data_IF_829734630899
#
_entry.id   IF_829734630899
#
_cell.length_a   1.000
_cell.length_b   1.000
_cell.length_c   1.000
_cell.angle_alpha   90.00
_cell.angle_beta   90.00
_cell.angle_gamma   90.00
#
_symmetry.space_group_name_H-M   'P 1'
#
loop_
_entity.id
_entity.type
_entity.pdbx_description
1 polymer ?
#
# COMPACT_ATOMS: atom_id res chain seq x y z
N UNK A 1 -12.85 -0.04 -1.10
CA UNK A 1 -13.80 0.73 -0.27
C UNK A 1 -12.86 1.70 0.64
N UNK A 2 -13.63 2.83 0.46
CA UNK A 2 -13.13 4.05 0.99
C UNK A 2 -14.11 4.71 2.02
N UNK A 3 -13.71 5.00 3.16
CA UNK A 3 -14.30 5.45 4.23
C UNK A 3 -13.89 6.98 4.85
N UNK A 4 -14.27 8.31 5.11
CA UNK A 4 -13.80 9.20 5.71
C UNK A 4 -14.41 9.50 7.00
N UNK A 5 -13.57 9.66 7.82
CA UNK A 5 -14.14 9.90 9.21
C UNK A 5 -13.72 11.07 10.21
N UNK A 6 -14.23 12.11 10.59
CA UNK A 6 -13.43 12.66 11.30
C UNK A 6 -13.35 12.65 13.17
N UNK A 7 -12.32 12.09 14.05
CA UNK A 7 -12.47 11.69 15.32
C UNK A 7 -11.59 12.75 15.76
N UNK A 8 -12.13 13.61 16.95
CA UNK A 8 -11.31 14.23 17.87
C UNK A 8 -9.85 15.22 17.19
N UNK A 9 -10.50 15.87 16.14
CA UNK A 9 -9.72 16.84 15.14
C UNK A 9 -8.85 15.96 14.38
N UNK A 10 -8.71 14.69 14.59
CA UNK A 10 -8.23 13.92 13.00
C UNK A 10 -9.57 13.49 11.85
N UNK A 11 -8.49 14.12 10.76
CA UNK A 11 -8.99 13.54 9.52
C UNK A 11 -8.69 12.52 8.79
N UNK A 12 -9.53 11.34 9.10
CA UNK A 12 -8.74 9.86 8.94
C UNK A 12 -9.91 9.14 7.52
N UNK A 13 -8.55 8.72 6.92
CA UNK A 13 -8.94 8.10 5.54
C UNK A 13 -8.95 6.32 5.75
N UNK A 14 -9.96 5.56 5.86
CA UNK A 14 -9.65 4.36 5.75
C UNK A 14 -10.03 3.50 4.26
N UNK A 15 -9.02 2.75 3.97
CA UNK A 15 -9.30 2.08 3.08
C UNK A 15 -8.95 0.62 3.05
N UNK A 16 -10.21 0.28 2.42
CA UNK A 16 -10.57 -1.20 3.06
C UNK A 16 -10.29 -2.23 1.63
N UNK A 17 -9.21 -2.72 1.61
CA UNK A 17 -9.22 -3.55 0.16
C UNK A 17 -8.43 -5.09 0.28
N UNK A 18 -9.11 -5.98 -0.54
CA UNK A 18 -8.46 -7.35 -0.39
C UNK A 18 -8.12 -7.66 -1.81
N UNK A 19 -6.78 -7.91 -2.18
CA UNK A 19 -6.10 -8.53 -2.56
C UNK A 19 -6.56 -10.05 -3.61
N UNK A 20 -6.27 -9.84 -5.38
CA UNK A 20 -5.98 -10.60 -5.85
C UNK A 20 -4.47 -11.99 -4.67
N UNK A 21 -4.99 -13.52 -4.90
CA UNK A 21 -4.11 -14.37 -4.35
C UNK A 21 -2.89 -14.76 -5.26
N UNK A 22 -2.19 -15.44 -4.94
CA UNK A 22 -1.06 -16.19 -5.25
C UNK A 22 -1.26 -16.26 -6.60
N UNK A 23 -2.06 -17.02 -7.10
CA UNK A 23 -2.55 -17.45 -8.48
C UNK A 23 -3.49 -17.23 -9.21
N UNK A 24 -3.79 -15.42 -8.86
CA UNK A 24 -4.41 -14.74 -9.55
C UNK A 24 -3.49 -14.58 -10.96
N UNK A 25 -3.87 -14.08 -12.25
CA UNK A 25 -3.51 -13.69 -13.49
C UNK A 25 -2.72 -12.52 -13.33
N UNK A 26 -1.52 -12.54 -13.85
CA UNK A 26 -0.55 -10.97 -13.49
C UNK A 26 -1.43 -9.74 -14.02
N UNK A 27 -1.83 -9.68 -14.82
CA UNK A 27 -2.76 -8.26 -14.96
C UNK A 27 -3.91 -7.84 -14.43
N UNK A 28 -4.30 -9.18 -13.47
CA UNK A 28 -5.25 -8.66 -12.52
C UNK A 28 -4.86 -8.21 -11.42
N UNK A 29 -3.72 -8.50 -11.17
CA UNK A 29 -2.58 -8.24 -9.57
C UNK A 29 -2.37 -6.74 -9.84
N UNK A 30 -1.79 -6.56 -11.49
CA UNK A 30 -1.28 -5.24 -11.94
C UNK A 30 -2.51 -4.12 -11.38
N UNK A 31 -3.60 -4.33 -12.19
CA UNK A 31 -4.54 -3.80 -12.54
C UNK A 31 -5.09 -3.33 -10.78
N UNK A 32 -4.43 -4.15 -9.86
CA UNK A 32 -5.11 -4.11 -8.27
C UNK A 32 -4.39 -2.89 -7.92
N UNK A 33 -2.86 -3.64 -7.59
CA UNK A 33 -2.03 -2.77 -7.05
C UNK A 33 -1.82 -0.89 -8.28
N UNK A 34 -1.78 -0.87 -9.24
CA UNK A 34 -2.25 0.64 -10.13
C UNK A 34 -3.62 1.29 -9.16
N UNK A 35 -4.43 0.64 -8.89
CA UNK A 35 -5.60 1.41 -8.96
C UNK A 35 -5.40 2.01 -7.15
N UNK A 36 -5.22 0.66 -5.91
CA UNK A 36 -4.54 1.04 -5.26
C UNK A 36 -3.60 2.38 -4.98
N UNK A 37 -2.59 2.51 -5.84
CA UNK A 37 -1.49 3.17 -5.69
C UNK A 37 -2.52 4.97 -5.81
N UNK A 38 -3.35 4.75 -6.88
CA UNK A 38 -3.66 6.18 -7.37
C UNK A 38 -4.99 6.27 -6.31
N UNK A 39 -5.64 5.33 -5.66
CA UNK A 39 -6.29 5.59 -4.25
C UNK A 39 -5.69 6.25 -3.41
N UNK A 40 -4.23 5.68 -2.94
CA UNK A 40 -3.36 6.43 -2.21
C UNK A 40 -2.67 7.69 -2.43
N UNK A 41 -2.63 7.81 -3.50
CA UNK A 41 -2.13 9.16 -4.23
C UNK A 41 -3.42 10.16 -4.39
N UNK A 42 -4.13 9.80 -4.32
CA UNK A 42 -5.43 10.72 -4.10
C UNK A 42 -5.66 11.30 -2.56
N UNK A 43 -5.36 10.50 -1.79
CA UNK A 43 -5.68 11.01 -0.59
C UNK A 43 -4.61 12.06 -0.15
N UNK A 44 -5.18 13.19 0.41
CA UNK A 44 -4.39 14.55 1.12
C UNK A 44 -3.87 14.08 1.71
N UNK A 45 -2.31 14.87 2.09
CA UNK A 45 -1.04 14.19 2.84
C UNK A 45 -1.27 14.23 4.28
N UNK A 46 -2.20 14.94 4.58
CA UNK A 46 -2.44 15.79 5.91
C UNK A 46 -3.58 14.91 6.67
N UNK A 47 -3.99 14.11 5.80
CA UNK A 47 -5.00 12.90 6.50
C UNK A 47 -4.46 11.61 7.04
N UNK A 48 -4.63 11.36 8.21
CA UNK A 48 -4.27 9.91 8.67
C UNK A 48 -4.98 8.65 7.65
N UNK A 49 -4.24 7.50 7.04
CA UNK A 49 -4.59 6.83 6.54
C UNK A 49 -4.29 5.66 7.04
N UNK A 50 -5.83 4.35 7.12
CA UNK A 50 -5.57 3.08 8.01
C UNK A 50 -5.85 2.17 6.84
N UNK A 51 -5.14 1.23 6.79
CA UNK A 51 -5.18 0.21 5.26
C UNK A 51 -5.58 -1.45 6.26
N UNK A 52 -6.81 -1.59 5.84
CA UNK A 52 -7.10 -2.57 6.82
C UNK A 52 -7.52 -3.67 5.23
N UNK A 53 -6.84 -4.56 5.47
CA UNK A 53 -6.57 -5.42 4.24
C UNK A 53 -6.03 -7.14 4.93
N UNK A 54 -6.14 -7.99 3.62
CA UNK A 54 -5.73 -9.03 3.28
C UNK A 54 -4.71 -9.05 1.60
N UNK A 55 -3.30 -8.32 1.63
CA UNK A 55 -2.34 -7.65 0.48
C UNK A 55 -2.01 -9.16 0.30
N UNK A 56 -2.22 -10.43 0.49
CA UNK A 56 -1.48 -11.58 -0.06
C UNK A 56 -0.58 -11.01 -0.70
N UNK A 57 0.77 -10.36 0.30
CA UNK A 57 2.11 -9.56 -0.07
C UNK A 57 2.70 -9.98 0.47
N UNK A 58 4.04 -10.80 0.56
CA UNK A 58 4.57 -11.73 0.97
C UNK A 58 6.02 -10.64 0.74
N UNK A 59 6.51 -9.50 1.36
CA UNK A 59 7.15 -8.65 0.90
C UNK A 59 8.75 -8.73 1.11
N UNK A 60 9.04 -10.04 1.74
CA UNK A 60 10.55 -10.46 1.99
C UNK A 60 11.21 -9.53 3.30
N UNK A 61 12.40 -10.04 3.66
CA UNK A 61 13.07 -9.14 4.34
C UNK A 61 14.72 -8.37 3.75
N UNK A 62 14.62 -7.02 3.94
CA UNK A 62 15.94 -6.65 3.53
C UNK A 62 16.30 -5.42 4.69
N UNK A 63 17.80 -5.31 4.73
CA UNK A 63 18.41 -4.51 5.71
C UNK A 63 18.94 -3.03 4.73
N UNK A 64 18.19 -2.58 3.96
CA UNK A 64 18.91 -1.42 3.16
C UNK A 64 18.02 -1.01 2.33
N UNK A 65 16.19 -1.42 2.29
CA UNK A 65 15.18 -0.61 1.79
C UNK A 65 14.85 0.21 2.58
N UNK A 66 14.26 1.46 2.26
CA UNK A 66 13.51 2.71 2.55
C UNK A 66 12.32 1.77 3.13
N UNK A 67 11.50 1.18 2.21
CA UNK A 67 10.30 0.68 2.70
C UNK A 67 9.85 -0.67 3.56
N UNK A 68 10.42 -1.91 3.02
CA UNK A 68 10.50 -3.02 3.57
C UNK A 68 12.10 -3.10 5.10
N UNK A 69 11.87 -3.45 6.20
CA UNK A 69 12.80 -3.80 7.26
C UNK A 69 13.44 -5.02 7.22
N UNK A 70 14.26 -5.59 7.70
CA UNK A 70 14.91 -6.46 8.16
C UNK A 70 14.71 -7.76 8.47
N UNK A 71 13.47 -7.33 9.53
CA UNK A 71 12.33 -8.99 9.90
C UNK A 71 10.94 -8.98 9.04
N UNK A 72 10.95 -10.06 9.22
CA UNK A 72 10.03 -11.00 8.67
C UNK A 72 10.16 -12.26 7.95
N UNK A 73 9.11 -12.62 6.60
CA UNK A 73 9.67 -13.28 6.41
C UNK A 73 10.40 -13.40 4.95
N UNK A 74 11.34 -14.14 4.40
CA UNK A 74 12.71 -14.04 3.72
C UNK A 74 11.81 -14.24 2.20
N UNK A 75 10.49 -15.06 2.10
CA UNK A 75 9.68 -14.95 0.55
C UNK A 75 9.02 -13.69 0.16
N UNK A 76 9.69 -13.43 -0.81
CA UNK A 76 9.08 -12.50 -1.70
C UNK A 76 8.14 -12.74 -3.18
N UNK A 77 6.82 -12.50 -2.87
CA UNK A 77 5.96 -12.31 -3.60
C UNK A 77 5.90 -11.62 -4.65
N UNK A 78 5.11 -11.89 -5.92
CA UNK A 78 4.62 -11.19 -7.70
C UNK A 78 3.69 -9.82 -6.46
N UNK A 79 2.90 -10.22 -5.65
CA UNK A 79 2.14 -9.38 -4.85
C UNK A 79 3.12 -8.17 -3.94
N UNK A 80 4.07 -8.94 -3.45
CA UNK A 80 4.97 -8.23 -2.51
C UNK A 80 5.76 -6.69 -3.26
N UNK A 81 6.32 -7.39 -4.22
CA UNK A 81 6.94 -6.63 -5.32
C UNK A 81 6.09 -5.90 -5.61
N UNK A 82 4.92 -5.51 -5.92
CA UNK A 82 4.21 -4.44 -6.64
C UNK A 82 3.73 -3.79 -4.83
N UNK A 83 3.98 -4.24 -4.27
CA UNK A 83 2.98 -3.52 -2.60
C UNK A 83 4.20 -2.70 -2.66
N UNK A 84 5.30 -3.14 -3.13
CA UNK A 84 6.90 -2.18 -2.12
C UNK A 84 6.84 -1.04 -3.33
N UNK A 85 6.42 -1.58 -3.90
CA UNK A 85 6.44 -0.20 -5.30
C UNK A 85 5.38 0.97 -5.29
N UNK A 86 4.65 0.27 -4.93
CA UNK A 86 3.22 1.23 -4.88
C UNK A 86 3.64 2.13 -3.31
N UNK A 87 3.87 1.56 -2.24
CA UNK A 87 4.62 2.57 -0.78
C UNK A 87 5.57 3.38 -1.00
N UNK A 88 6.53 2.74 -2.46
CA UNK A 88 8.07 4.35 -2.68
C UNK A 88 7.40 5.18 -3.29
N UNK A 89 6.36 4.91 -4.61
CA UNK A 89 5.47 6.01 -5.35
C UNK A 89 4.82 6.90 -4.65
N UNK A 90 4.52 5.94 -3.16
CA UNK A 90 3.39 7.15 -2.19
C UNK A 90 4.14 7.59 -1.56
N UNK A 91 5.39 6.85 -0.96
CA UNK A 91 6.04 7.99 0.24
C UNK A 91 6.86 9.27 -1.00
N UNK A 92 7.20 8.62 -1.69
CA UNK A 92 8.03 10.13 -2.63
C UNK A 92 6.87 10.90 -3.52
N UNK A 93 5.69 10.68 -3.70
CA UNK A 93 4.67 11.67 -4.09
C UNK A 93 4.17 12.36 -2.90
N UNK A 94 4.23 11.80 -1.85
CA UNK A 94 4.12 12.74 -0.34
C UNK A 94 4.93 13.90 0.02
N UNK A 95 6.21 13.71 -0.53
CA UNK A 95 6.92 14.56 0.32
C UNK A 95 7.89 15.98 -0.67
N UNK A 96 7.06 15.65 -1.83
CA UNK A 96 7.45 16.87 -3.29
C UNK A 96 5.87 17.94 -3.23
N UNK A 97 5.05 17.76 -2.40
CA UNK A 97 4.00 18.58 -1.81
C UNK A 97 4.36 19.84 -0.47
N UNK A 98 5.18 20.02 -0.16
CA UNK A 98 5.41 21.12 0.99
C UNK A 98 6.13 22.21 -0.12
#
# INVERSE_FOLDING_TARGET
MTLELKKNGYDIVIVGVYAPTDDAEVLIKDQFYETLTQVLTNINPKKEIFIFVGLNARTGCFMDRAVVGKYGEEALNDSGQRLIITDYEWIFSSQNDT
#
